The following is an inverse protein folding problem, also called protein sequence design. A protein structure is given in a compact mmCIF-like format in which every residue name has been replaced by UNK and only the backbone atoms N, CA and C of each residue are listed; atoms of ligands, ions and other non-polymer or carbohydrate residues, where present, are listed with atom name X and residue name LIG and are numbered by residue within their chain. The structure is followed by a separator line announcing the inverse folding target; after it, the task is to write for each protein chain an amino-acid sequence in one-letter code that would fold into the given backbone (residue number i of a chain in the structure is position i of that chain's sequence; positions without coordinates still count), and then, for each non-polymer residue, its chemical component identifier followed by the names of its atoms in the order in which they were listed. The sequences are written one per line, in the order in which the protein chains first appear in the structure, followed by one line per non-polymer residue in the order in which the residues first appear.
data_IF_887339709557
#
_entry.id   IF_887339709557
#
_cell.length_a   1.000
_cell.length_b   1.000
_cell.length_c   1.000
_cell.angle_alpha   90.00
_cell.angle_beta   90.00
_cell.angle_gamma   90.00
#
_symmetry.space_group_name_H-M   'P 1'
#
loop_
_entity.id
_entity.type
_entity.pdbx_description
1 polymer ?
#
# COMPACT_ATOMS: atom_id res chain seq x y z
N UNK A 1 -35.31 84.08 -23.30
CA UNK A 1 -34.53 82.91 -23.80
C UNK A 1 -33.16 82.57 -23.19
N UNK A 2 -32.43 83.47 -22.49
CA UNK A 2 -31.63 83.20 -21.09
C UNK A 2 -31.74 82.13 -19.72
N UNK A 3 -33.13 82.76 -19.49
CA UNK A 3 -33.60 81.70 -18.17
C UNK A 3 -33.73 80.78 -18.35
N UNK A 4 -34.21 79.93 -19.53
CA UNK A 4 -34.34 78.31 -19.84
C UNK A 4 -33.49 77.66 -19.91
N UNK A 5 -32.05 78.16 -20.49
CA UNK A 5 -30.70 77.75 -20.30
C UNK A 5 -30.09 77.48 -19.30
N UNK A 6 -30.05 78.20 -18.64
CA UNK A 6 -29.79 78.24 -17.47
C UNK A 6 -30.09 77.10 -16.63
N UNK A 7 -31.40 76.71 -16.09
CA UNK A 7 -32.26 75.87 -15.59
C UNK A 7 -31.99 74.70 -16.38
N UNK A 8 -32.08 74.06 -18.22
CA UNK A 8 -31.80 73.08 -18.06
C UNK A 8 -30.13 72.49 -18.11
N UNK A 9 -29.15 73.60 -17.95
CA UNK A 9 -27.89 73.36 -17.38
C UNK A 9 -27.74 72.44 -16.39
N UNK A 10 -28.51 73.34 -15.30
CA UNK A 10 -28.33 72.93 -13.94
C UNK A 10 -28.99 71.44 -13.40
N UNK A 11 -30.34 70.82 -14.17
CA UNK A 11 -30.81 70.13 -14.49
C UNK A 11 -29.69 68.95 -15.26
N UNK A 12 -29.12 68.94 -15.86
CA UNK A 12 -28.27 68.08 -16.38
C UNK A 12 -26.90 67.90 -15.34
N UNK A 13 -26.59 68.80 -14.81
CA UNK A 13 -25.87 68.55 -13.81
C UNK A 13 -26.02 67.95 -12.64
N UNK A 14 -26.75 67.73 -12.14
CA UNK A 14 -27.36 67.65 -11.53
C UNK A 14 -28.02 65.78 -11.53
N UNK A 15 -28.21 65.38 -13.32
CA UNK A 15 -28.06 64.17 -13.63
C UNK A 15 -26.95 63.48 -13.85
N UNK A 16 -25.51 64.29 -14.63
CA UNK A 16 -24.47 63.41 -14.15
C UNK A 16 -23.64 63.74 -12.61
N UNK A 17 -24.31 64.63 -11.61
CA UNK A 17 -23.63 63.93 -10.14
C UNK A 17 -24.61 62.84 -9.91
N UNK A 18 -25.92 62.70 -10.27
CA UNK A 18 -26.73 61.50 -9.83
C UNK A 18 -26.15 60.07 -10.02
N UNK A 19 -26.04 60.02 -11.31
CA UNK A 19 -24.81 58.69 -12.38
C UNK A 19 -23.83 59.02 -11.85
N UNK A 20 -22.82 59.37 -11.77
CA UNK A 20 -21.60 60.08 -11.04
C UNK A 20 -21.39 58.97 -9.87
N UNK A 21 -22.42 59.43 -8.55
CA UNK A 21 -22.52 58.69 -7.37
C UNK A 21 -23.02 57.26 -7.67
N UNK A 22 -24.18 57.10 -8.38
CA UNK A 22 -24.01 55.68 -9.25
C UNK A 22 -23.34 54.62 -9.70
N UNK A 23 -22.57 55.27 -10.33
CA UNK A 23 -21.49 54.75 -11.05
C UNK A 23 -20.45 54.33 -9.64
N UNK A 24 -20.33 55.07 -8.68
CA UNK A 24 -19.33 54.49 -7.69
C UNK A 24 -20.08 53.17 -6.57
N UNK A 25 -21.00 53.94 -6.53
CA UNK A 25 -22.08 52.74 -5.70
C UNK A 25 -21.79 51.32 -6.19
N UNK A 26 -21.92 50.98 -7.83
CA UNK A 26 -21.55 49.64 -8.67
C UNK A 26 -20.74 49.83 -8.67
N UNK A 27 -19.37 50.33 -8.66
CA UNK A 27 -18.07 49.79 -8.29
C UNK A 27 -17.60 49.34 -7.14
N UNK A 28 -18.09 50.34 -6.01
CA UNK A 28 -17.90 49.60 -4.51
C UNK A 28 -18.88 47.97 -4.13
N UNK A 29 -20.32 47.77 -4.76
CA UNK A 29 -20.62 46.96 -4.73
C UNK A 29 -19.84 45.19 -5.50
N UNK A 30 -19.74 45.79 -6.45
CA UNK A 30 -18.50 44.91 -7.62
C UNK A 30 -17.47 44.63 -7.00
N UNK A 31 -17.15 45.31 -6.41
CA UNK A 31 -15.47 44.60 -5.53
C UNK A 31 -15.45 44.16 -3.98
N UNK A 32 -16.84 44.40 -3.81
CA UNK A 32 -17.60 43.73 -2.14
C UNK A 32 -17.68 42.61 -2.61
N UNK A 33 -18.29 42.42 -4.06
CA UNK A 33 -18.61 41.06 -4.51
C UNK A 33 -17.62 40.08 -4.95
N UNK A 34 -16.45 41.02 -5.69
CA UNK A 34 -15.42 40.53 -6.20
C UNK A 34 -14.56 39.60 -5.03
N UNK A 35 -14.12 40.41 -3.83
CA UNK A 35 -13.52 40.02 -2.50
C UNK A 35 -14.24 39.29 -2.30
N UNK A 36 -15.49 38.62 -2.35
CA UNK A 36 -16.34 37.78 -1.66
C UNK A 36 -16.34 36.30 -2.50
N UNK A 37 -16.33 36.42 -3.99
CA UNK A 37 -15.95 35.53 -4.38
C UNK A 37 -14.50 34.84 -4.48
N UNK A 38 -13.38 35.77 -4.45
CA UNK A 38 -12.04 35.11 -3.94
C UNK A 38 -12.13 34.55 -2.46
N UNK A 39 -13.08 34.63 -1.89
CA UNK A 39 -12.62 33.82 -0.22
C UNK A 39 -13.38 32.74 -0.29
N UNK A 40 -14.48 32.57 -1.15
CA UNK A 40 -15.08 31.42 -1.29
C UNK A 40 -14.27 30.51 -2.23
N UNK A 41 -13.42 30.76 -3.28
CA UNK A 41 -12.66 30.28 -3.95
C UNK A 41 -11.37 29.81 -3.23
N UNK A 42 -10.70 30.44 -2.48
CA UNK A 42 -9.78 29.96 -1.31
C UNK A 42 -10.41 29.02 -0.58
N UNK A 43 -11.53 28.27 -0.22
CA UNK A 43 -11.62 27.63 0.72
C UNK A 43 -12.36 26.39 -0.20
N UNK A 44 -12.44 26.34 -1.20
CA UNK A 44 -12.38 25.19 -2.45
C UNK A 44 -11.21 24.36 -1.78
N UNK A 45 -10.47 24.21 -1.62
CA UNK A 45 -9.12 23.86 -1.50
C UNK A 45 -8.83 23.14 0.26
N UNK A 46 -9.47 23.39 1.02
CA UNK A 46 -9.83 23.77 2.28
C UNK A 46 -10.66 23.42 2.98
N UNK A 47 -11.77 23.42 2.12
CA UNK A 47 -13.77 23.24 2.90
C UNK A 47 -13.73 21.54 3.51
N UNK A 48 -13.04 20.58 3.04
CA UNK A 48 -12.72 19.17 3.36
C UNK A 48 -11.75 19.51 5.13
N UNK A 49 -11.05 20.25 5.20
CA UNK A 49 -10.36 20.22 6.60
C UNK A 49 -11.22 21.31 8.07
N UNK A 50 -11.75 22.81 7.34
CA UNK A 50 -12.07 23.28 8.34
C UNK A 50 -13.45 24.34 7.25
N UNK A 51 -14.33 24.16 8.09
CA UNK A 51 -15.13 25.32 7.64
C UNK A 51 -15.25 27.04 8.17
N UNK A 52 -14.29 27.18 9.41
CA UNK A 52 -14.13 27.94 10.00
C UNK A 52 -13.93 29.01 9.49
N UNK A 53 -13.32 29.19 7.97
CA UNK A 53 -12.96 30.04 7.29
C UNK A 53 -14.34 30.54 6.21
N UNK A 54 -15.30 30.51 6.44
CA UNK A 54 -16.64 30.50 5.74
C UNK A 54 -16.63 32.18 5.68
N UNK A 55 -17.23 33.00 4.99
CA UNK A 55 -16.75 34.40 5.00
C UNK A 55 -18.60 35.02 5.20
N UNK A 56 -18.34 35.82 6.76
CA UNK A 56 -19.97 36.28 7.32
C UNK A 56 -20.40 37.02 6.02
N UNK A 57 -21.99 36.80 5.87
CA UNK A 57 -22.74 37.04 5.03
C UNK A 57 -23.87 37.76 5.79
N UNK A 58 -24.58 38.38 5.40
CA UNK A 58 -25.69 39.33 5.61
C UNK A 58 -27.17 38.78 4.99
N UNK A 59 -26.67 37.44 3.66
CA UNK A 59 -27.78 37.38 2.85
C UNK A 59 -28.54 36.20 3.57
N UNK A 60 -29.66 36.14 4.05
CA UNK A 60 -30.18 35.22 4.76
C UNK A 60 -30.08 33.50 4.01
N UNK A 61 -30.16 33.67 2.91
CA UNK A 61 -30.13 32.57 2.01
C UNK A 61 -28.37 31.73 1.99
N UNK A 62 -27.85 32.61 1.96
CA UNK A 62 -26.07 32.47 1.97
C UNK A 62 -26.37 31.93 3.49
N UNK A 63 -26.65 32.53 4.30
CA UNK A 63 -26.16 31.91 5.56
C UNK A 63 -26.99 30.48 5.73
N UNK A 64 -28.52 30.62 5.84
CA UNK A 64 -28.83 28.99 5.59
C UNK A 64 -27.80 27.94 4.20
N UNK A 65 -27.62 28.44 3.47
CA UNK A 65 -26.65 27.01 2.73
C UNK A 65 -25.24 27.30 3.74
N UNK A 66 -24.73 28.14 4.83
CA UNK A 66 -23.30 27.78 5.35
C UNK A 66 -23.95 26.95 6.24
N UNK A 67 -25.19 26.74 6.86
CA UNK A 67 -25.11 26.10 7.97
C UNK A 67 -25.41 24.94 7.26
N UNK A 68 -26.19 24.36 6.31
CA UNK A 68 -26.58 23.47 5.52
C UNK A 68 -25.50 22.70 5.20
N UNK A 69 -24.21 23.51 5.00
CA UNK A 69 -22.96 22.88 4.48
C UNK A 69 -21.91 22.29 5.74
N UNK A 70 -21.70 23.27 7.20
CA UNK A 70 -21.26 23.01 8.34
C UNK A 70 -21.76 21.79 8.73
N UNK A 71 -23.37 21.65 8.63
CA UNK A 71 -23.97 20.02 9.41
C UNK A 71 -23.52 18.95 8.65
N UNK A 72 -23.28 19.27 6.96
CA UNK A 72 -22.60 18.51 6.33
C UNK A 72 -21.26 17.97 6.60
N UNK A 73 -20.58 19.22 6.78
CA UNK A 73 -19.11 18.48 6.89
C UNK A 73 -19.19 18.13 8.27
N UNK A 74 -19.88 18.85 9.38
CA UNK A 74 -19.38 18.09 10.93
C UNK A 74 -20.02 16.65 10.77
N UNK A 75 -21.12 16.08 9.73
CA UNK A 75 -21.21 14.67 9.83
C UNK A 75 -20.64 13.90 8.64
N UNK A 76 -19.62 14.66 7.95
CA UNK A 76 -18.68 14.05 6.85
C UNK A 76 -17.45 13.57 8.00
N UNK A 77 -16.83 14.98 9.12
CA UNK A 77 -16.06 14.27 9.65
C UNK A 77 -16.09 13.32 10.90
N UNK A 78 -17.27 13.43 11.76
CA UNK A 78 -18.33 12.52 12.62
C UNK A 78 -18.21 10.88 11.48
N UNK A 79 -18.48 10.88 10.50
CA UNK A 79 -18.11 9.86 9.90
C UNK A 79 -17.22 9.01 9.68
N UNK A 80 -16.00 9.90 9.17
CA UNK A 80 -14.80 9.50 9.02
C UNK A 80 -13.87 9.05 10.38
N UNK A 81 -14.32 9.85 11.62
CA UNK A 81 -13.90 9.70 12.60
C UNK A 81 -14.33 7.85 13.29
N UNK A 82 -15.81 8.29 12.91
CA UNK A 82 -16.28 6.45 13.67
C UNK A 82 -15.76 5.33 12.57
N UNK A 83 -15.47 5.91 11.51
CA UNK A 83 -14.96 4.58 10.46
C UNK A 83 -13.74 4.49 11.15
N UNK A 84 -12.56 5.53 11.09
CA UNK A 84 -11.12 5.29 11.68
C UNK A 84 -11.09 4.74 13.23
N UNK A 85 -12.09 5.11 13.90
CA UNK A 85 -12.12 4.11 15.15
C UNK A 85 -12.30 3.11 15.44
N UNK A 86 -13.55 2.54 14.46
CA UNK A 86 -13.73 0.81 13.85
C UNK A 86 -12.49 0.00 13.24
N UNK A 87 -12.23 0.57 12.56
CA UNK A 87 -10.60 0.50 11.87
C UNK A 87 -9.30 -0.40 12.96
N UNK A 88 -9.43 0.46 13.62
CA UNK A 88 -8.71 0.47 14.79
C UNK A 88 -8.66 -0.26 15.80
N UNK A 89 -10.10 -0.22 16.02
CA UNK A 89 -10.57 -1.44 17.22
C UNK A 89 -10.64 -3.08 16.69
N UNK A 90 -11.09 -2.99 15.31
CA UNK A 90 -10.97 -4.19 14.37
C UNK A 90 -9.14 -4.48 14.41
N UNK A 91 -8.21 -3.91 14.08
CA UNK A 91 -6.66 -3.72 14.07
C UNK A 91 -6.51 -4.23 15.87
N UNK A 92 -6.97 -4.05 16.99
CA UNK A 92 -6.56 -4.15 17.83
C UNK A 92 -7.03 -5.54 18.76
N UNK A 93 -8.47 -6.08 17.77
CA UNK A 93 -8.96 -7.17 18.47
C UNK A 93 -8.24 -8.66 17.49
N UNK A 94 -7.70 -7.96 16.34
CA UNK A 94 -6.83 -8.83 15.57
C UNK A 94 -5.67 -9.36 16.00
N UNK A 95 -5.03 -8.38 16.52
CA UNK A 95 -3.57 -8.28 16.97
C UNK A 95 -3.55 -9.42 18.52
N UNK A 96 -5.04 -8.87 18.97
CA UNK A 96 -5.29 -9.75 20.26
C UNK A 96 -5.85 -11.40 19.96
N UNK A 97 -6.47 -11.53 19.06
CA UNK A 97 -6.71 -13.04 18.97
C UNK A 97 -5.55 -13.55 18.09
N UNK A 98 -4.77 -12.98 17.17
CA UNK A 98 -3.84 -13.98 16.47
C UNK A 98 -2.82 -14.15 17.78
N UNK A 99 -2.68 -13.29 18.74
CA UNK A 99 -1.86 -14.12 19.52
C UNK A 99 -2.46 -15.12 20.56
N UNK A 100 -3.94 -14.65 20.88
CA UNK A 100 -4.23 -16.08 21.53
C UNK A 100 -4.21 -17.17 20.65
N UNK A 101 -4.29 -17.50 19.53
CA UNK A 101 -3.87 -18.65 18.25
C UNK A 101 -2.84 -19.30 18.28
N UNK A 102 -1.87 -18.05 18.04
CA UNK A 102 -0.45 -18.37 18.51
C UNK A 102 0.02 -19.52 19.43
N UNK A 103 -0.43 -19.41 20.78
CA UNK A 103 -0.63 -20.01 22.09
C UNK A 103 -0.62 -21.21 21.78
N UNK A 104 -1.89 -21.84 21.94
CA UNK A 104 -2.32 -23.64 21.82
C UNK A 104 -1.49 -23.99 20.09
N UNK A 105 -1.58 -23.27 19.23
CA UNK A 105 -0.36 -23.84 18.40
C UNK A 105 1.27 -24.05 19.30
N UNK A 106 1.89 -23.38 19.59
CA UNK A 106 2.82 -23.45 20.13
C UNK A 106 2.73 -24.68 20.93
N UNK A 107 1.69 -25.06 22.00
CA UNK A 107 1.38 -25.77 23.06
C UNK A 107 1.00 -27.51 21.97
N UNK A 108 0.67 -27.34 20.96
CA UNK A 108 0.20 -28.38 19.94
C UNK A 108 1.82 -29.11 19.64
N UNK A 109 2.81 -27.76 18.87
CA UNK A 109 3.86 -27.92 18.29
C UNK A 109 4.69 -29.09 19.12
N UNK A 110 4.78 -28.38 19.97
CA UNK A 110 5.66 -28.99 21.91
C UNK A 110 5.13 -30.54 22.16
N UNK A 111 3.64 -31.04 21.89
CA UNK A 111 3.13 -32.25 21.91
C UNK A 111 3.87 -33.13 21.18
N UNK A 112 3.45 -32.42 19.56
CA UNK A 112 3.78 -33.69 18.62
C UNK A 112 5.19 -33.63 18.25
N UNK A 113 6.29 -32.66 19.18
CA UNK A 113 7.85 -32.39 18.78
C UNK A 113 8.14 -33.89 20.15
N UNK A 114 7.20 -33.96 21.24
CA UNK A 114 7.63 -34.82 22.26
C UNK A 114 7.51 -36.46 21.94
N UNK A 115 6.95 -36.41 20.82
CA UNK A 115 5.95 -37.50 20.13
C UNK A 115 6.73 -38.24 19.04
N UNK A 116 7.49 -37.43 18.75
CA UNK A 116 8.62 -37.86 17.26
C UNK A 116 9.96 -37.49 17.76
N UNK A 117 10.37 -38.90 18.22
CA UNK A 117 12.18 -39.61 18.73
C UNK A 117 12.72 -39.30 17.26
N UNK A 118 12.43 -39.55 15.97
CA UNK A 118 13.27 -39.50 15.03
C UNK A 118 13.57 -37.68 14.57
N UNK A 119 13.01 -36.87 14.83
CA UNK A 119 13.31 -35.44 14.86
C UNK A 119 12.52 -35.39 13.30
N UNK A 120 12.05 -36.41 12.67
CA UNK A 120 11.13 -35.76 10.62
C UNK A 120 10.24 -34.72 11.39
N UNK A 121 9.79 -34.73 9.97
CA UNK A 121 8.45 -33.53 9.35
C UNK A 121 7.37 -34.99 9.55
N UNK A 122 6.46 -34.78 10.65
CA UNK A 122 5.51 -35.81 10.04
C UNK A 122 4.78 -34.80 9.61
N UNK A 123 3.12 -35.26 8.91
CA UNK A 123 2.09 -34.72 8.48
C UNK A 123 1.35 -33.63 9.23
N UNK A 124 1.58 -33.84 10.79
CA UNK A 124 0.89 -33.00 11.66
C UNK A 124 1.43 -31.70 11.89
N UNK A 125 2.73 -32.59 12.03
CA UNK A 125 3.76 -31.05 11.89
C UNK A 125 4.10 -29.91 11.03
N UNK A 126 3.63 -30.89 9.68
CA UNK A 126 3.90 -29.96 8.46
C UNK A 126 2.01 -29.08 8.33
N UNK A 127 1.18 -29.94 8.75
CA UNK A 127 -0.31 -28.73 8.84
C UNK A 127 -0.14 -27.70 10.01
N UNK A 128 0.79 -28.03 10.89
CA UNK A 128 0.46 -27.10 11.67
C UNK A 128 1.16 -25.73 11.37
N UNK A 129 2.75 -26.23 10.75
CA UNK A 129 3.49 -25.00 10.32
C UNK A 129 2.53 -24.22 9.30
N UNK A 130 1.61 -24.44 8.35
CA UNK A 130 0.76 -24.02 7.53
C UNK A 130 -0.01 -23.51 8.38
N UNK A 131 -0.79 -24.01 9.20
CA UNK A 131 -2.03 -22.96 9.81
C UNK A 131 -0.93 -21.83 10.43
N UNK A 132 0.45 -22.21 11.38
CA UNK A 132 1.44 -20.93 11.90
C UNK A 132 1.27 -19.86 10.76
N UNK A 133 1.83 -20.26 9.42
CA UNK A 133 1.89 -19.29 8.09
C UNK A 133 0.21 -18.72 7.80
N UNK A 134 -0.47 -19.43 7.91
CA UNK A 134 -1.54 -18.48 7.79
C UNK A 134 -1.77 -17.51 8.83
N UNK A 135 -1.74 -18.09 9.61
CA UNK A 135 -1.97 -16.86 11.15
C UNK A 135 -1.09 -15.76 10.75
N UNK A 136 0.24 -15.70 10.47
CA UNK A 136 1.47 -14.53 9.82
C UNK A 136 1.02 -13.70 9.01
N UNK A 137 0.45 -14.71 7.74
CA UNK A 137 0.04 -13.84 6.52
C UNK A 137 -1.31 -12.98 7.18
N UNK A 138 -2.11 -13.45 7.87
CA UNK A 138 -3.41 -12.23 8.34
C UNK A 138 -2.91 -11.29 9.10
N UNK A 139 -1.93 -11.44 10.21
CA UNK A 139 -1.57 -10.26 10.96
C UNK A 139 -0.51 -9.64 9.70
N UNK A 140 0.10 -10.06 9.12
CA UNK A 140 0.85 -8.85 8.44
C UNK A 140 -0.10 -7.92 7.26
N UNK A 141 -1.36 -8.97 6.84
CA UNK A 141 -1.86 -8.43 5.81
C UNK A 141 -3.20 -6.86 6.45
N UNK A 142 -3.46 -7.45 8.14
CA UNK A 142 -3.37 -6.50 8.81
C UNK A 142 -2.87 -5.04 9.18
N UNK A 143 -1.55 -5.47 9.53
CA UNK A 143 -0.82 -4.49 9.75
C UNK A 143 -0.12 -3.66 8.75
N UNK A 144 -0.36 -4.00 7.58
CA UNK A 144 0.23 -3.14 6.33
C UNK A 144 -1.30 -2.81 5.94
N UNK A 145 -2.42 -2.78 6.02
CA UNK A 145 -3.68 -2.12 5.65
C UNK A 145 -3.96 -0.85 6.45
N UNK A 146 -3.20 -0.41 7.88
CA UNK A 146 -2.95 0.83 8.67
C UNK A 146 -2.54 1.61 8.63
N UNK A 147 -3.31 2.48 8.85
CA UNK A 147 -2.57 4.09 7.84
C UNK A 147 -1.39 4.46 8.65
N UNK A 148 -1.43 4.04 9.75
CA UNK A 148 0.05 3.97 11.14
C UNK A 148 0.86 3.01 10.79
N UNK A 149 1.30 2.37 9.66
CA UNK A 149 2.34 1.29 9.71
C UNK A 149 3.14 2.44 9.38
N UNK A 150 4.34 2.57 10.96
CA UNK A 150 5.41 2.79 10.69
C UNK A 150 6.41 1.79 9.95
N UNK A 151 7.14 2.08 9.21
CA UNK A 151 8.24 0.97 8.11
C UNK A 151 9.78 1.60 8.96
N UNK A 152 10.42 0.82 9.27
CA UNK A 152 11.50 0.96 10.46
C UNK A 152 12.81 1.04 9.29
N UNK A 153 13.46 1.90 8.17
CA UNK A 153 14.36 1.99 7.65
C UNK A 153 15.67 2.00 8.47
N UNK A 154 16.61 0.63 7.89
CA UNK A 154 17.60 0.49 8.70
C UNK A 154 18.39 -0.33 7.52
N UNK A 155 19.95 0.11 7.74
CA UNK A 155 20.74 -0.87 6.83
C UNK A 155 21.01 -2.23 7.42
N UNK A 156 20.50 -2.98 6.89
CA UNK A 156 20.52 -4.63 7.19
C UNK A 156 21.36 -5.20 5.58
N UNK A 157 21.63 -6.79 6.84
CA UNK A 157 22.33 -7.00 6.23
C UNK A 157 21.21 -8.30 5.04
N UNK A 158 21.46 -8.53 3.90
CA UNK A 158 21.11 -9.43 3.46
C UNK A 158 20.97 -10.92 3.56
N UNK A 159 21.89 -11.01 3.50
CA UNK A 159 22.63 -12.54 3.73
C UNK A 159 22.00 -13.22 5.26
N UNK A 160 21.96 -12.70 6.29
CA UNK A 160 21.27 -12.68 7.57
C UNK A 160 19.52 -12.90 7.14
N UNK A 161 19.04 -12.18 6.48
CA UNK A 161 17.54 -12.44 6.16
C UNK A 161 17.49 -13.86 5.27
N UNK A 162 18.37 -13.77 4.10
CA UNK A 162 18.22 -15.40 3.44
C UNK A 162 18.25 -16.44 4.28
N UNK A 163 19.20 -16.40 5.27
CA UNK A 163 20.23 -17.58 6.55
C UNK A 163 18.56 -17.50 7.10
N UNK A 164 17.95 -16.80 7.50
CA UNK A 164 16.94 -16.77 8.10
C UNK A 164 15.93 -17.63 7.88
N UNK A 165 15.66 -17.10 6.41
CA UNK A 165 14.38 -17.59 5.87
C UNK A 165 14.89 -19.50 5.58
N UNK A 166 15.88 -19.23 4.95
CA UNK A 166 16.37 -20.73 4.67
C UNK A 166 15.82 -21.97 5.78
N UNK A 167 16.41 -21.48 6.98
CA UNK A 167 16.75 -22.05 8.01
C UNK A 167 15.03 -22.16 8.83
N UNK A 168 14.31 -21.54 8.14
CA UNK A 168 12.55 -21.68 8.94
C UNK A 168 12.36 -22.72 7.82
N UNK A 169 12.62 -23.19 7.12
CA UNK A 169 11.77 -24.07 5.52
C UNK A 169 13.15 -25.22 5.60
N UNK A 170 14.00 -25.31 6.20
CA UNK A 170 14.98 -26.08 6.51
C UNK A 170 14.91 -27.65 5.99
N UNK A 171 13.28 -27.97 7.06
CA UNK A 171 12.60 -29.23 7.29
C UNK A 171 11.74 -29.53 6.29
N UNK A 172 11.35 -28.56 5.63
CA UNK A 172 10.56 -28.76 4.54
C UNK A 172 11.06 -29.26 3.31
N UNK A 173 12.53 -28.98 2.83
CA UNK A 173 13.68 -29.34 2.20
C UNK A 173 13.97 -30.07 2.12
N UNK A 174 14.34 -31.08 3.94
CA UNK A 174 14.59 -31.91 3.82
C UNK A 174 13.57 -32.97 3.31
N UNK A 175 12.59 -32.72 4.16
CA UNK A 175 11.56 -33.81 3.71
C UNK A 175 10.95 -33.77 2.07
N UNK A 176 11.05 -32.99 1.44
CA UNK A 176 10.89 -33.18 0.34
C UNK A 176 12.34 -33.27 -0.77
N UNK A 177 13.08 -33.33 -0.17
CA UNK A 177 14.36 -33.64 -1.33
C UNK A 177 14.86 -32.92 -2.30
N UNK A 178 14.46 -31.80 -2.07
CA UNK A 178 14.79 -29.92 -2.57
C UNK A 178 16.17 -29.79 -2.16
N UNK A 179 17.07 -29.63 -3.33
CA UNK A 179 18.73 -29.24 -3.27
C UNK A 179 18.38 -27.44 -2.96
N UNK A 180 19.08 -27.00 -2.33
CA UNK A 180 19.37 -25.69 -1.98
C UNK A 180 20.43 -25.36 -2.48
N UNK A 181 20.70 -24.41 -3.80
CA UNK A 181 21.88 -23.75 -4.20
C UNK A 181 21.90 -22.26 -3.91
N UNK A 182 22.73 -22.03 -2.90
CA UNK A 182 22.55 -20.84 -2.15
C UNK A 182 24.44 -20.10 -1.88
N UNK A 183 24.61 -19.65 -2.43
CA UNK A 183 26.41 -18.85 -1.64
C UNK A 183 26.05 -17.54 -0.96
N UNK A 184 26.76 -17.36 0.01
CA UNK A 184 26.59 -16.13 0.98
C UNK A 184 27.19 -14.58 -0.11
N UNK A 185 26.00 -13.80 0.92
CA UNK A 185 25.66 -12.82 0.29
C UNK A 185 26.08 -11.99 0.98
N UNK A 186 27.44 -11.02 0.13
CA UNK A 186 27.79 -9.20 1.66
C UNK A 186 27.33 -8.53 0.87
N UNK A 187 26.16 -8.06 0.88
CA UNK A 187 25.71 -7.20 0.31
C UNK A 187 24.65 -6.84 1.92
N UNK A 188 24.61 -5.13 2.31
CA UNK A 188 23.89 -4.65 2.54
C UNK A 188 22.56 -3.77 2.10
N UNK A 189 21.20 -3.84 2.39
CA UNK A 189 20.26 -2.84 1.95
C UNK A 189 19.57 -2.10 2.54
N UNK A 190 19.32 -0.56 2.56
CA UNK A 190 18.25 -0.03 3.45
C UNK A 190 16.84 -0.18 3.01
N UNK A 191 16.43 -1.01 4.62
CA UNK A 191 15.24 -1.43 4.15
C UNK A 191 14.23 -1.88 5.53
N UNK A 192 13.31 -2.45 5.97
CA UNK A 192 12.57 -2.44 6.94
C UNK A 192 12.81 -4.38 7.15
N UNK A 193 13.84 -4.58 7.77
CA UNK A 193 14.23 -6.08 8.00
C UNK A 193 13.49 -7.07 8.42
N UNK A 194 11.75 -6.93 8.52
CA UNK A 194 11.02 -7.66 9.73
C UNK A 194 10.09 -7.92 8.13
N UNK A 195 10.00 -6.59 7.28
CA UNK A 195 8.90 -6.55 6.29
C UNK A 195 9.52 -7.30 5.13
N UNK A 196 10.99 -6.93 4.91
CA UNK A 196 11.84 -7.93 3.76
C UNK A 196 11.81 -9.17 4.40
N UNK A 197 11.90 -9.85 5.45
CA UNK A 197 12.17 -10.96 5.67
C UNK A 197 11.09 -11.78 5.77
N UNK A 198 9.58 -11.06 5.84
CA UNK A 198 8.44 -11.65 5.79
C UNK A 198 8.43 -12.06 3.83
N UNK A 199 8.68 -10.81 2.91
CA UNK A 199 8.75 -11.12 1.49
C UNK A 199 9.49 -12.52 1.01
N UNK A 200 10.56 -12.38 1.61
CA UNK A 200 11.80 -13.70 1.35
C UNK A 200 10.98 -15.22 1.51
N UNK A 201 10.75 -15.14 3.05
CA UNK A 201 10.28 -16.01 3.98
C UNK A 201 9.10 -16.33 2.41
N UNK A 202 8.41 -15.46 2.37
CA UNK A 202 6.88 -16.03 1.48
C UNK A 202 7.38 -16.29 0.49
N UNK A 203 8.39 -16.13 -0.48
CA UNK A 203 8.67 -16.12 -1.70
C UNK A 203 9.35 -17.69 -1.96
N UNK A 204 9.94 -18.23 -0.95
CA UNK A 204 11.08 -18.99 -0.30
C UNK A 204 9.73 -20.56 -0.08
N UNK A 205 8.51 -19.79 1.28
CA UNK A 205 7.82 -21.18 0.99
C UNK A 205 6.76 -21.25 -0.44
N UNK A 206 6.68 -20.41 -1.32
CA UNK A 206 5.96 -20.87 -2.28
C UNK A 206 6.86 -21.58 -3.31
N UNK A 207 8.15 -21.74 -3.52
CA UNK A 207 9.43 -22.02 -4.21
C UNK A 207 9.09 -23.70 -3.52
N UNK A 208 9.27 -23.49 -2.23
CA UNK A 208 9.14 -25.09 -1.71
C UNK A 208 7.88 -26.30 -1.79
N UNK A 209 6.83 -24.79 -1.63
CA UNK A 209 5.56 -25.54 -2.01
C UNK A 209 5.22 -25.92 -3.37
N UNK A 210 5.72 -25.33 -4.60
CA UNK A 210 5.94 -25.58 -5.69
C UNK A 210 6.18 -26.67 -6.59
N UNK A 211 7.76 -26.85 -5.43
CA UNK A 211 8.54 -27.75 -5.95
C UNK A 211 8.71 -29.14 -5.45
N UNK A 212 8.31 -30.11 -6.34
CA UNK A 212 8.29 -31.80 -5.99
C UNK A 212 9.54 -32.29 -5.93
N UNK A 213 10.39 -32.07 -6.97
CA UNK A 213 11.85 -32.54 -6.89
C UNK A 213 12.30 -31.32 -8.09
N UNK A 214 13.87 -31.63 -7.34
CA UNK A 214 14.77 -30.69 -8.04
C UNK A 214 15.27 -29.79 -7.44
N UNK A 215 15.65 -28.55 -7.30
CA UNK A 215 16.40 -27.02 -6.35
C UNK A 215 15.70 -25.95 -6.77
N UNK A 216 16.06 -25.36 -5.82
CA UNK A 216 16.02 -23.76 -5.77
C UNK A 216 17.46 -23.35 -5.65
N UNK A 217 17.59 -22.41 -6.31
CA UNK A 217 18.55 -21.55 -6.29
C UNK A 217 18.60 -20.17 -5.70
N UNK A 218 19.22 -19.40 -5.20
CA UNK A 218 19.23 -18.25 -4.23
C UNK A 218 20.27 -17.50 -4.47
N UNK A 219 20.42 -16.30 -5.80
CA UNK A 219 21.56 -15.44 -5.71
C UNK A 219 21.67 -14.22 -5.99
N UNK A 220 22.41 -13.52 -6.33
CA UNK A 220 22.14 -11.91 -6.66
C UNK A 220 22.75 -11.89 -8.54
N UNK A 221 22.08 -11.12 -8.40
CA UNK A 221 22.30 -10.63 -9.98
C UNK A 221 22.69 -8.63 -10.27
N UNK A 222 23.58 -8.41 -11.24
CA UNK A 222 23.62 -7.27 -11.32
C UNK A 222 22.46 -6.91 -12.31
N UNK A 223 21.71 -5.51 -11.41
CA UNK A 223 20.94 -5.14 -11.75
C UNK A 223 21.29 -3.93 -13.40
N UNK A 224 21.03 -4.62 -14.59
CA UNK A 224 21.15 -3.48 -15.93
C UNK A 224 20.22 -2.26 -15.84
N UNK A 225 19.43 -2.38 -14.76
CA UNK A 225 17.77 -1.23 -14.68
C UNK A 225 16.91 -1.50 -15.74
N UNK A 226 16.90 -2.63 -16.59
CA UNK A 226 16.02 -2.80 -17.61
C UNK A 226 15.05 -3.99 -17.10
N UNK A 227 14.40 -3.90 -15.78
CA UNK A 227 13.44 -4.94 -15.60
C UNK A 227 11.97 -4.43 -16.20
N UNK A 228 11.61 -5.28 -17.45
CA UNK A 228 10.63 -5.14 -18.39
C UNK A 228 10.01 -6.13 -18.02
N UNK A 229 9.08 -6.09 -16.98
CA UNK A 229 7.61 -6.08 -17.11
C UNK A 229 6.41 -5.29 -16.36
N UNK A 230 5.89 -4.72 -17.13
CA UNK A 230 4.77 -3.77 -16.67
C UNK A 230 3.59 -4.73 -15.55
N UNK A 231 3.50 -4.21 -14.31
CA UNK A 231 2.36 -4.10 -13.40
C UNK A 231 1.59 -3.45 -14.40
N UNK A 232 0.06 -4.09 -14.62
CA UNK A 232 -0.99 -3.35 -15.13
C UNK A 232 -0.88 -1.90 -14.38
N UNK A 233 -1.06 -0.87 -14.99
CA UNK A 233 -1.27 0.43 -14.50
C UNK A 233 -1.53 1.01 -13.14
N UNK A 234 -0.27 1.70 -12.59
CA UNK A 234 -0.43 3.09 -11.92
C UNK A 234 0.70 3.66 -12.02
N UNK A 235 0.77 4.29 -13.29
CA UNK A 235 1.08 5.49 -13.82
C UNK A 235 0.98 6.20 -12.29
N UNK A 236 1.94 6.82 -11.74
CA UNK A 236 2.45 8.12 -11.35
C UNK A 236 3.40 8.63 -10.39
N UNK A 237 4.33 7.32 -10.60
CA UNK A 237 5.68 7.48 -9.94
C UNK A 237 6.40 8.00 -10.29
N UNK A 238 6.93 10.18 -10.08
CA UNK A 238 7.57 10.73 -10.09
C UNK A 238 9.07 10.79 -9.75
N UNK A 239 9.58 10.37 -11.17
CA UNK A 239 10.91 9.62 -11.19
C UNK A 239 12.00 11.43 -10.51
N UNK A 240 11.90 11.34 -9.67
CA UNK A 240 12.84 11.77 -8.34
C UNK A 240 14.21 11.59 -9.18
N UNK A 241 15.09 12.46 -10.04
CA UNK A 241 15.82 12.38 -10.16
C UNK A 241 17.12 13.26 -8.87
N UNK A 242 17.68 12.19 -8.34
CA UNK A 242 18.61 12.37 -7.24
C UNK A 242 19.84 11.69 -7.94
N UNK A 243 20.65 12.61 -8.36
CA UNK A 243 22.47 12.50 -7.84
C UNK A 243 23.26 11.98 -8.36
N UNK A 244 23.95 12.01 -9.55
CA UNK A 244 25.48 10.72 -10.13
C UNK A 244 26.28 10.11 -8.87
N UNK A 245 25.54 9.17 -8.43
CA UNK A 245 26.34 8.01 -8.24
C UNK A 245 25.86 6.58 -8.47
N UNK A 246 27.16 5.93 -9.58
CA UNK A 246 26.82 4.79 -9.57
C UNK A 246 26.33 3.68 -8.56
N UNK A 247 25.55 3.80 -8.19
CA UNK A 247 24.83 2.67 -7.62
C UNK A 247 24.12 1.72 -8.26
N UNK A 248 25.31 0.38 -8.47
CA UNK A 248 25.06 -0.78 -8.88
C UNK A 248 23.32 -1.20 -8.06
N UNK A 249 22.46 -1.19 -8.82
CA UNK A 249 21.77 -1.66 -8.71
C UNK A 249 21.76 -3.38 -8.31
N UNK A 250 21.29 -4.00 -7.18
CA UNK A 250 21.52 -5.38 -6.98
C UNK A 250 20.21 -6.01 -7.11
N UNK A 251 20.12 -6.90 -7.17
CA UNK A 251 18.99 -7.94 -7.71
C UNK A 251 19.21 -9.52 -6.59
N UNK A 252 17.99 -9.52 -5.99
CA UNK A 252 18.08 -10.98 -5.45
C UNK A 252 17.06 -11.56 -6.55
N UNK A 253 18.01 -12.94 -6.47
CA UNK A 253 16.93 -13.61 -7.50
C UNK A 253 16.58 -14.96 -6.42
N UNK A 254 15.57 -15.47 -6.56
CA UNK A 254 14.89 -16.51 -6.48
C UNK A 254 14.32 -17.86 -7.37
N UNK A 255 14.93 -18.91 -7.86
CA UNK A 255 14.52 -19.33 -8.91
C UNK A 255 14.52 -20.71 -8.18
N UNK A 256 12.90 -20.94 -8.55
CA UNK A 256 12.66 -23.03 -8.25
C UNK A 256 12.16 -23.55 -9.56
N UNK A 257 12.55 -24.85 -9.37
CA UNK A 257 12.61 -25.79 -10.24
C UNK A 257 11.15 -26.35 -10.39
N UNK A 258 10.27 -26.15 -10.26
CA UNK A 258 8.49 -26.26 -9.48
C UNK A 258 7.99 -26.61 -10.71
N UNK A 259 6.47 -27.00 -10.40
CA UNK A 259 5.53 -26.71 -11.75
C UNK A 259 5.62 -25.59 -12.55
N UNK A 260 5.54 -24.49 -11.73
CA UNK A 260 5.69 -23.52 -12.56
C UNK A 260 4.67 -22.70 -12.91
N UNK A 261 4.39 -21.44 -13.54
CA UNK A 261 2.81 -20.88 -13.61
C UNK A 261 2.36 -20.86 -15.03
N UNK A 262 1.07 -20.96 -15.70
CA UNK A 262 0.41 -20.46 -17.11
C UNK A 262 0.45 -19.10 -17.44
N UNK A 263 0.88 -19.29 -18.51
CA UNK A 263 1.02 -17.85 -18.92
C UNK A 263 -0.15 -16.79 -18.53
N UNK A 264 -1.64 -17.45 -18.95
CA UNK A 264 -2.72 -17.01 -18.35
C UNK A 264 -3.26 -16.52 -16.85
N UNK A 265 -2.29 -16.94 -15.98
CA UNK A 265 -2.56 -16.88 -14.52
C UNK A 265 -1.08 -15.72 -14.15
N UNK A 266 -0.45 -15.55 -15.19
CA UNK A 266 0.89 -14.63 -14.43
C UNK A 266 0.75 -13.25 -14.33
N UNK A 267 -0.26 -12.52 -15.08
CA UNK A 267 -0.44 -11.16 -14.65
C UNK A 267 -1.50 -10.99 -13.12
N UNK A 268 -2.39 -12.00 -12.98
CA UNK A 268 -2.96 -11.85 -12.00
C UNK A 268 -3.04 -12.59 -10.94
N UNK A 269 -0.75 -13.08 -10.64
CA UNK A 269 -1.22 -13.92 -9.43
C UNK A 269 -0.78 -13.08 -8.53
N UNK A 270 -0.18 -11.68 -7.99
CA UNK A 270 -0.76 -10.84 -7.18
C UNK A 270 -1.99 -10.14 -7.01
N UNK A 271 -2.81 -10.49 -7.66
CA UNK A 271 -4.37 -10.31 -7.07
C UNK A 271 -4.91 -10.84 -5.95
N UNK A 272 -5.53 -9.98 -4.77
CA UNK A 272 -5.88 -10.36 -3.91
C UNK A 272 -6.74 -11.63 -3.95
N UNK A 273 -6.38 -13.18 -3.36
CA UNK A 273 -7.13 -14.39 -3.26
C UNK A 273 -7.17 -15.14 -4.95
N UNK A 274 -6.04 -14.43 -5.56
CA UNK A 274 -5.87 -15.32 -6.88
C UNK A 274 -4.98 -16.33 -6.55
N UNK A 275 -5.48 -17.53 -6.53
CA UNK A 275 -4.75 -18.94 -6.83
C UNK A 275 -4.34 -19.66 -7.76
N UNK A 276 -5.00 -18.89 -8.89
CA UNK A 276 -4.31 -19.86 -10.17
C UNK A 276 -5.18 -20.97 -10.25
N UNK A 277 -4.82 -22.01 -11.73
CA UNK A 277 -5.08 -23.51 -11.68
C UNK A 277 -4.54 -24.75 -11.04
N UNK A 278 -3.31 -24.29 -10.55
CA UNK A 278 -2.35 -24.98 -9.80
C UNK A 278 -2.76 -24.54 -7.98
N UNK A 279 -3.45 -23.74 -7.87
CA UNK A 279 -4.04 -23.60 -6.37
C UNK A 279 -5.44 -24.31 -5.97
N UNK A 280 -5.72 -24.70 -7.03
CA UNK A 280 -7.33 -25.39 -6.85
C UNK A 280 -7.15 -26.71 -6.81
N UNK A 281 -5.90 -27.14 -7.18
CA UNK A 281 -5.70 -29.24 -7.19
C UNK A 281 -5.30 -29.79 -6.23
N UNK A 282 -5.94 -29.29 -4.57
CA UNK A 282 -4.80 -30.07 -3.65
C UNK A 282 -4.56 -29.29 -2.48
N UNK A 283 -3.45 -28.23 -3.30
CA UNK A 283 -3.14 -27.69 -1.90
C UNK A 283 -3.96 -26.56 -1.71
N UNK A 284 -4.11 -26.12 -0.25
CA UNK A 284 -4.56 -24.84 0.29
C UNK A 284 -3.66 -23.78 -0.19
N UNK A 285 -3.86 -22.69 -0.96
CA UNK A 285 -3.56 -21.73 -0.99
C UNK A 285 -4.42 -20.57 -0.96
N UNK A 286 -4.12 -19.59 -0.18
CA UNK A 286 -5.25 -18.26 0.25
C UNK A 286 -4.98 -17.66 -0.69
N UNK A 287 -4.10 -17.22 -1.46
CA UNK A 287 -4.09 -16.33 -2.99
C UNK A 287 -3.86 -14.81 -2.22
N UNK A 288 -3.27 -14.83 -1.11
CA UNK A 288 -3.00 -13.38 0.00
C UNK A 288 -1.52 -13.55 -0.38
N UNK A 289 -0.65 -14.49 -0.01
CA UNK A 289 0.82 -14.22 -0.03
C UNK A 289 1.67 -13.52 -1.23
N UNK A 290 1.49 -13.97 -2.39
CA UNK A 290 1.47 -13.09 -3.42
C UNK A 290 1.41 -11.34 -3.45
N UNK A 291 0.25 -11.32 -3.09
CA UNK A 291 -0.25 -10.14 -2.96
C UNK A 291 0.07 -9.13 -1.50
N UNK A 292 0.85 -9.99 -0.80
CA UNK A 292 1.17 -9.26 0.09
C UNK A 292 2.64 -8.82 0.11
N UNK A 293 3.21 -9.67 -0.95
CA UNK A 293 4.64 -9.53 -1.27
C UNK A 293 5.12 -8.11 -2.16
N UNK A 294 3.93 -8.05 -3.16
CA UNK A 294 3.58 -7.14 -3.99
C UNK A 294 3.77 -5.38 -3.23
N UNK A 295 2.82 -5.53 -2.06
CA UNK A 295 2.24 -4.17 -1.82
C UNK A 295 3.22 -3.86 -0.64
N UNK A 296 3.83 -4.73 0.06
CA UNK A 296 4.78 -4.32 1.47
C UNK A 296 6.09 -4.22 -0.16
N UNK A 297 6.73 -4.34 -1.05
CA UNK A 297 7.99 -4.08 -1.72
C UNK A 297 7.74 -2.87 -2.46
N UNK A 298 6.68 -2.42 -2.90
CA UNK A 298 5.96 -1.43 -3.06
C UNK A 298 6.08 0.02 -1.86
N UNK A 299 5.70 -0.14 -0.78
CA UNK A 299 5.63 0.63 0.50
C UNK A 299 7.37 0.94 0.56
N UNK A 300 7.99 -0.18 0.63
CA UNK A 300 9.83 -0.42 0.82
C UNK A 300 10.73 0.55 -0.18
N UNK A 301 9.95 0.40 -1.37
CA UNK A 301 10.03 1.35 -2.48
C UNK A 301 11.21 0.15 -3.43
N UNK A 302 11.38 -1.63 -3.24
CA UNK A 302 11.76 -1.80 -3.87
C UNK A 302 11.00 -2.79 -5.35
N UNK A 303 11.60 -2.95 -6.07
CA UNK A 303 10.98 -3.81 -7.68
C UNK A 303 10.72 -5.02 -7.26
N UNK A 304 9.90 -5.42 -7.56
CA UNK A 304 9.16 -6.97 -7.16
C UNK A 304 9.08 -7.75 -8.55
N UNK A 305 9.28 -8.30 -9.61
CA UNK A 305 9.04 -9.29 -10.54
C UNK A 305 9.32 -10.97 -10.60
N UNK A 306 7.82 -11.47 -11.45
CA UNK A 306 8.09 -12.67 -11.47
C UNK A 306 7.95 -13.38 -12.91
N UNK A 307 8.91 -14.08 -13.18
CA UNK A 307 9.01 -14.75 -14.56
C UNK A 307 8.89 -16.14 -14.06
N UNK A 308 7.54 -17.02 -15.13
CA UNK A 308 7.36 -18.49 -15.29
C UNK A 308 6.88 -18.67 -16.25
N UNK A 309 7.28 -20.03 -16.26
CA UNK A 309 7.10 -21.17 -17.71
C UNK A 309 6.62 -22.57 -17.02
N UNK A 310 5.34 -22.44 -17.44
CA UNK A 310 4.69 -23.86 -16.83
C UNK A 310 5.40 -25.55 -17.07
N UNK A 311 5.68 -26.47 -16.04
CA UNK A 311 6.99 -27.60 -16.30
C UNK A 311 8.24 -27.24 -16.43
N UNK A 312 8.44 -25.68 -16.40
CA UNK A 312 10.07 -25.60 -15.87
C UNK A 312 10.45 -24.64 -14.48
N UNK A 313 9.58 -24.34 -14.13
CA UNK A 313 9.49 -23.39 -12.90
C UNK A 313 9.25 -22.02 -12.70
N UNK A 314 9.48 -21.45 -11.81
CA UNK A 314 9.15 -19.85 -11.48
C UNK A 314 10.75 -19.41 -10.94
N UNK A 315 10.73 -17.91 -11.68
CA UNK A 315 12.30 -16.84 -11.43
C UNK A 315 11.57 -15.87 -10.27
N UNK A 316 11.71 -15.38 -9.31
CA UNK A 316 11.49 -14.05 -8.19
C UNK A 316 13.12 -13.40 -8.46
N UNK A 317 12.44 -12.09 -8.45
CA UNK A 317 13.57 -10.96 -8.61
C UNK A 317 12.99 -9.75 -7.91
N UNK A 318 14.05 -9.24 -6.60
CA UNK A 318 13.48 -8.37 -5.67
C UNK A 318 14.64 -7.50 -5.98
N UNK A 319 14.68 -6.07 -6.42
CA UNK A 319 15.63 -4.91 -6.64
C UNK A 319 15.39 -3.88 -5.77
#
# INVERSE_FOLDING_TARGET
MMLNEIAFAEILYGIFISLFLLLILLVFDAARYYRHYQKIKELEHSIMLSTDGMPETADLLENEYQKLLRILADEYTGLQSQAAARQKDMQEYYAMWVHQVKTPIAALRLLLQNKNEDGKMTEELSELFDIEQYVEMALQYQRLDSETTDFVFEETDLDEIIRGAVKKYARQFIAKKISLCYEPVETSVVTDKKWLSFVIEQVISNAVKYTKTGSIKIYLEDGDGTMSVPLPEIAHAKKTEMGNGSTSSVCLVIEDAGIGIRAEDLPRICEMGYTGCNGREGQHSSGIGLYLCSRILKKLGHTFAITSKEGVGTVVKIG
#
